data_IF_709905443287
#
_entry.id   IF_709905443287
#
_cell.length_a   1.000
_cell.length_b   1.000
_cell.length_c   1.000
_cell.angle_alpha   90.00
_cell.angle_beta   90.00
_cell.angle_gamma   90.00
#
_symmetry.space_group_name_H-M   'P 1'
#
loop_
_entity.id
_entity.type
_entity.pdbx_description
1 polymer ?
#
# COMPACT_ATOMS: atom_id res chain seq x y z
N UNK A 1 -8.46 -42.74 24.60
CA UNK A 1 -9.68 -43.69 24.56
C UNK A 1 -11.20 -43.35 24.27
N UNK A 2 -11.67 -42.82 23.12
CA UNK A 2 -13.25 -41.89 23.26
C UNK A 2 -12.76 -40.38 23.88
N UNK A 3 -13.96 -39.83 24.41
CA UNK A 3 -15.17 -39.72 23.26
C UNK A 3 -15.20 -38.52 22.88
N UNK A 4 -16.18 -38.64 21.65
CA UNK A 4 -17.04 -37.58 21.03
C UNK A 4 -18.11 -37.16 21.83
N UNK A 5 -18.05 -35.86 22.30
CA UNK A 5 -19.66 -35.34 22.08
C UNK A 5 -19.79 -33.82 23.49
N UNK A 6 -19.76 -32.75 22.22
CA UNK A 6 -20.24 -31.55 22.93
C UNK A 6 -21.40 -31.16 21.36
N UNK A 7 -22.41 -30.70 21.38
CA UNK A 7 -22.85 -30.95 19.99
C UNK A 7 -22.75 -29.47 19.69
N UNK A 8 -22.19 -29.12 18.51
CA UNK A 8 -22.33 -28.06 17.74
C UNK A 8 -23.96 -27.75 17.97
N UNK A 9 -24.44 -26.48 18.32
CA UNK A 9 -25.82 -25.95 18.64
C UNK A 9 -26.05 -25.43 17.11
N UNK A 10 -27.07 -25.15 15.99
CA UNK A 10 -27.78 -25.14 15.10
C UNK A 10 -26.93 -23.79 14.58
N UNK A 11 -25.91 -23.68 14.08
CA UNK A 11 -25.73 -22.29 13.28
C UNK A 11 -26.42 -22.11 11.90
N UNK A 12 -26.98 -20.96 11.65
CA UNK A 12 -28.11 -20.95 10.48
C UNK A 12 -28.27 -22.16 9.56
N UNK A 13 -29.24 -22.81 9.13
CA UNK A 13 -28.89 -23.49 7.92
C UNK A 13 -28.74 -22.81 6.46
N UNK A 14 -29.07 -21.73 6.22
CA UNK A 14 -29.24 -20.79 5.35
C UNK A 14 -27.44 -20.60 4.83
N UNK A 15 -26.74 -20.04 5.92
CA UNK A 15 -25.18 -20.10 5.78
C UNK A 15 -24.67 -21.36 4.92
N UNK A 16 -24.87 -22.31 5.03
CA UNK A 16 -24.27 -23.60 4.76
C UNK A 16 -25.02 -24.17 3.93
N UNK A 17 -26.63 -23.44 3.47
CA UNK A 17 -27.19 -24.21 2.45
C UNK A 17 -26.80 -22.83 1.10
N UNK A 18 -26.22 -21.45 1.41
CA UNK A 18 -25.87 -20.52 0.27
C UNK A 18 -24.69 -21.04 -0.39
N UNK A 19 -23.37 -21.51 0.72
CA UNK A 19 -22.23 -22.32 0.28
C UNK A 19 -22.05 -23.39 -0.49
N UNK A 20 -22.77 -24.24 -0.51
CA UNK A 20 -23.27 -25.28 -0.69
C UNK A 20 -24.17 -25.21 -2.41
N UNK A 21 -25.11 -24.42 -2.13
CA UNK A 21 -25.58 -23.71 -3.27
C UNK A 21 -24.63 -22.85 -4.56
N UNK A 22 -23.90 -22.28 -4.01
CA UNK A 22 -22.47 -21.55 -4.66
C UNK A 22 -21.47 -22.48 -5.02
N UNK A 23 -21.29 -23.53 -4.05
CA UNK A 23 -20.05 -24.11 -5.17
C UNK A 23 -20.71 -25.17 -5.83
N UNK A 24 -22.09 -25.63 -5.84
CA UNK A 24 -22.51 -26.43 -6.91
C UNK A 24 -23.26 -25.68 -8.28
N UNK A 25 -23.40 -24.54 -7.84
CA UNK A 25 -23.70 -23.87 -9.66
C UNK A 25 -21.95 -23.88 -9.53
N UNK A 26 -21.08 -23.44 -9.23
CA UNK A 26 -20.02 -23.22 -9.87
C UNK A 26 -18.71 -24.76 -10.30
N UNK A 27 -19.37 -26.00 -9.88
CA UNK A 27 -19.45 -27.25 -10.33
C UNK A 27 -20.30 -27.15 -11.17
N UNK A 28 -21.52 -26.90 -11.46
CA UNK A 28 -21.94 -26.94 -13.49
C UNK A 28 -21.62 -26.14 -14.00
N UNK A 29 -21.30 -25.30 -13.50
CA UNK A 29 -20.66 -24.02 -14.41
C UNK A 29 -19.37 -24.52 -15.16
N UNK A 30 -18.36 -25.02 -14.54
CA UNK A 30 -17.16 -26.24 -14.61
C UNK A 30 -17.33 -26.80 -15.55
N UNK A 31 -18.34 -27.79 -15.48
CA UNK A 31 -19.21 -29.19 -16.36
C UNK A 31 -19.65 -28.77 -17.58
N UNK A 32 -20.22 -27.47 -17.50
CA UNK A 32 -20.33 -26.78 -18.85
C UNK A 32 -19.77 -26.31 -19.69
N UNK A 33 -18.71 -25.96 -19.26
CA UNK A 33 -17.67 -25.26 -20.03
C UNK A 33 -16.48 -26.38 -20.57
N UNK A 34 -16.04 -27.65 -19.43
CA UNK A 34 -15.41 -29.08 -20.10
C UNK A 34 -16.66 -29.51 -21.07
N UNK A 35 -17.83 -29.44 -21.21
CA UNK A 35 -18.51 -30.33 -21.75
C UNK A 35 -18.81 -29.20 -23.15
N UNK A 36 -18.64 -28.02 -23.34
CA UNK A 36 -18.46 -27.07 -24.44
C UNK A 36 -16.92 -27.45 -25.27
N UNK A 37 -16.34 -27.12 -24.53
CA UNK A 37 -14.62 -27.28 -24.75
C UNK A 37 -14.74 -28.16 -25.63
N UNK A 38 -14.76 -29.56 -24.67
CA UNK A 38 -14.49 -30.92 -25.43
C UNK A 38 -15.59 -31.61 -26.82
N UNK A 39 -16.95 -30.22 -26.75
CA UNK A 39 -17.86 -30.86 -27.47
C UNK A 39 -17.97 -30.43 -28.62
N UNK A 40 -16.89 -29.52 -28.91
CA UNK A 40 -16.67 -28.54 -30.25
C UNK A 40 -15.28 -29.38 -30.86
N UNK A 41 -14.28 -30.90 -30.49
CA UNK A 41 -13.76 -31.60 -30.53
C UNK A 41 -14.03 -33.07 -31.35
N UNK A 42 -14.84 -33.04 -31.67
CA UNK A 42 -15.50 -34.41 -31.51
C UNK A 42 -16.05 -34.60 -33.00
N UNK A 43 -15.27 -35.76 -34.26
CA UNK A 43 -15.46 -35.95 -35.21
C UNK A 43 -17.15 -36.54 -35.87
N UNK A 44 -17.82 -36.19 -36.74
CA UNK A 44 -19.01 -36.62 -37.02
C UNK A 44 -19.86 -35.92 -38.25
N UNK A 45 -19.29 -36.79 -39.20
CA UNK A 45 -19.49 -35.99 -41.15
C UNK A 45 -20.78 -36.76 -41.37
N UNK A 46 -20.76 -36.14 -42.69
CA UNK A 46 -22.24 -36.99 -43.57
C UNK A 46 -22.71 -36.16 -44.84
N UNK A 47 -22.89 -36.44 -45.87
CA UNK A 47 -23.52 -35.19 -46.99
C UNK A 47 -22.71 -35.02 -48.07
N UNK A 48 -23.01 -35.76 -49.37
CA UNK A 48 -22.40 -34.89 -50.44
C UNK A 48 -23.06 -33.91 -51.52
N UNK A 49 -22.65 -33.24 -52.32
CA UNK A 49 -22.32 -33.53 -53.76
C UNK A 49 -21.71 -32.47 -54.49
N UNK A 50 -21.45 -32.34 -55.72
CA UNK A 50 -20.27 -31.24 -56.43
C UNK A 50 -20.75 -30.50 -57.60
N UNK A 51 -20.71 -29.42 -57.90
CA UNK A 51 -20.58 -28.65 -58.78
C UNK A 51 -19.99 -27.77 -59.05
N UNK A 52 -19.36 -27.80 -60.13
CA UNK A 52 -18.61 -27.13 -61.28
C UNK A 52 -17.83 -25.31 -60.57
N UNK A 53 -16.54 -25.71 -61.07
CA UNK A 53 -15.78 -24.23 -61.12
C UNK A 53 -15.52 -23.38 -62.01
N UNK A 54 -15.03 -22.18 -61.63
CA UNK A 54 -14.43 -21.09 -62.39
C UNK A 54 -14.48 -20.00 -61.75
N UNK A 55 -13.00 -19.19 -61.36
CA UNK A 55 -11.93 -19.31 -62.06
C UNK A 55 -11.22 -17.63 -62.30
N UNK A 56 -9.89 -17.62 -62.61
CA UNK A 56 -8.92 -16.49 -62.32
C UNK A 56 -8.49 -16.20 -61.22
N UNK A 57 -7.22 -15.67 -61.28
CA UNK A 57 -6.39 -14.93 -60.02
C UNK A 57 -5.13 -15.11 -59.76
N UNK A 58 -4.02 -14.98 -60.59
CA UNK A 58 -2.59 -15.18 -60.67
C UNK A 58 -1.72 -15.23 -59.27
N UNK A 59 -0.15 -16.04 -59.51
CA UNK A 59 0.55 -15.98 -58.18
C UNK A 59 0.87 -14.57 -57.99
N UNK A 60 1.60 -14.73 -56.49
CA UNK A 60 1.90 -13.44 -56.21
C UNK A 60 3.14 -12.75 -56.40
N UNK A 61 3.44 -11.25 -56.71
CA UNK A 61 4.24 -10.84 -56.86
C UNK A 61 5.24 -10.67 -56.00
N UNK A 62 6.64 -11.20 -56.75
CA UNK A 62 8.10 -10.90 -55.49
C UNK A 62 8.35 -9.79 -55.04
N UNK A 63 8.97 -9.47 -53.32
CA UNK A 63 9.23 -7.80 -53.65
C UNK A 63 11.09 -8.38 -54.19
N UNK A 64 11.65 -7.64 -55.02
CA UNK A 64 12.73 -7.49 -55.32
C UNK A 64 13.39 -6.31 -54.09
N UNK A 65 14.70 -6.38 -53.39
CA UNK A 65 15.36 -5.83 -52.55
C UNK A 65 16.24 -4.70 -52.97
N UNK A 66 15.75 -3.34 -52.97
CA UNK A 66 16.88 -2.26 -53.17
C UNK A 66 18.43 -2.39 -52.86
N UNK A 67 18.96 -1.62 -53.60
CA UNK A 67 20.59 -1.85 -53.20
C UNK A 67 20.92 -0.40 -52.24
N UNK A 68 21.93 -1.73 -51.44
CA UNK A 68 22.23 -0.65 -49.88
C UNK A 68 23.33 0.39 -50.60
N UNK A 69 23.35 1.69 -50.10
CA UNK A 69 24.07 2.50 -50.16
C UNK A 69 25.26 2.67 -49.10
N UNK A 70 26.44 2.66 -49.34
CA UNK A 70 27.58 2.85 -48.60
C UNK A 70 28.30 4.17 -48.58
N UNK A 71 27.80 4.46 -47.28
CA UNK A 71 28.43 5.56 -46.63
C UNK A 71 29.69 6.07 -45.15
N UNK A 72 30.42 6.51 -45.36
CA UNK A 72 31.81 6.48 -44.46
C UNK A 72 31.44 6.86 -43.21
N UNK A 73 32.19 5.92 -42.30
CA UNK A 73 32.08 6.64 -40.73
C UNK A 73 33.01 7.50 -40.80
N UNK A 74 32.26 8.51 -40.01
CA UNK A 74 33.56 9.62 -39.35
C UNK A 74 34.02 9.56 -38.16
N UNK A 75 35.28 9.37 -37.15
CA UNK A 75 35.61 8.74 -36.36
C UNK A 75 37.15 9.80 -35.74
N UNK A 76 36.75 10.96 -36.28
CA UNK A 76 37.96 11.74 -35.86
C UNK A 76 38.34 11.91 -33.84
N UNK A 77 39.61 11.55 -33.77
CA UNK A 77 39.78 11.33 -32.37
C UNK A 77 40.95 12.58 -32.33
N UNK A 78 40.52 13.24 -32.03
CA UNK A 78 41.81 14.51 -31.12
C UNK A 78 42.84 13.93 -29.75
N UNK A 79 43.88 13.80 -29.94
CA UNK A 79 44.89 14.00 -28.88
C UNK A 79 44.58 15.37 -27.90
N UNK A 80 44.89 15.34 -26.98
CA UNK A 80 46.69 14.79 -26.18
C UNK A 80 47.48 15.78 -25.68
N UNK A 81 47.77 15.99 -24.75
CA UNK A 81 48.89 17.38 -24.01
C UNK A 81 49.00 16.74 -22.98
N UNK A 82 50.45 16.68 -22.07
CA UNK A 82 50.58 16.47 -20.66
C UNK A 82 50.67 18.12 -20.03
N UNK A 83 51.61 17.90 -19.11
CA UNK A 83 52.62 18.93 -18.06
C UNK A 83 51.45 20.18 -17.45
N UNK A 84 52.00 20.96 -16.58
CA UNK A 84 52.04 20.80 -15.42
C UNK A 84 51.98 22.12 -14.54
N UNK A 85 52.31 21.53 -12.71
CA UNK A 85 52.39 22.45 -11.43
C UNK A 85 51.63 23.57 -11.54
N UNK A 86 51.26 23.62 -9.96
CA UNK A 86 50.66 24.99 -9.46
C UNK A 86 49.82 24.75 -8.00
N UNK A 87 51.08 24.47 -6.65
CA UNK A 87 50.33 24.48 -5.72
C UNK A 87 49.58 25.85 -4.83
N UNK A 88 48.95 25.34 -3.70
CA UNK A 88 48.08 25.89 -2.80
C UNK A 88 48.73 25.63 -1.41
N UNK A 89 49.52 25.67 -0.48
CA UNK A 89 49.41 25.17 0.85
C UNK A 89 48.66 25.70 1.99
N UNK A 90 47.87 24.89 2.82
CA UNK A 90 46.50 25.32 3.99
C UNK A 90 46.61 24.74 4.82
N UNK A 91 47.71 24.59 5.98
CA UNK A 91 47.64 23.70 7.32
C UNK A 91 47.37 24.68 8.01
N UNK A 92 46.24 23.89 9.55
CA UNK A 92 45.79 24.24 10.26
C UNK A 92 45.78 23.22 11.21
N UNK A 93 46.44 23.10 12.81
CA UNK A 93 46.35 21.97 13.85
C UNK A 93 45.69 22.16 15.02
N UNK A 94 45.52 21.06 15.17
CA UNK A 94 44.96 20.56 16.71
C UNK A 94 45.29 20.81 17.86
N UNK A 95 44.65 21.19 19.50
CA UNK A 95 45.22 21.38 20.23
C UNK A 95 43.89 21.59 21.39
N UNK A 96 43.94 20.57 22.31
CA UNK A 96 42.77 20.82 23.91
C UNK A 96 42.46 19.43 24.33
N UNK A 97 43.66 19.36 25.09
CA UNK A 97 43.49 18.30 26.20
C UNK A 97 42.46 19.24 27.66
N UNK A 98 41.77 18.39 28.40
CA UNK A 98 41.48 19.09 29.69
C UNK A 98 40.77 17.26 30.17
N UNK A 99 41.48 17.06 31.54
CA UNK A 99 40.95 15.95 32.37
C UNK A 99 40.53 17.08 33.90
N UNK A 100 39.62 16.02 34.39
CA UNK A 100 39.04 16.10 35.59
C UNK A 100 38.64 14.83 36.22
N UNK A 101 38.90 14.36 37.91
CA UNK A 101 38.30 12.92 38.25
C UNK A 101 38.05 13.48 39.73
N UNK A 102 37.13 12.51 40.34
CA UNK A 102 36.58 12.73 41.47
C UNK A 102 35.08 12.56 41.30
N UNK A 103 34.34 11.75 42.44
CA UNK A 103 34.59 10.36 43.50
C UNK A 103 33.29 9.51 43.21
N UNK A 104 33.24 8.91 44.29
CA UNK A 104 33.56 8.14 45.44
C UNK A 104 32.68 6.87 45.86
N UNK A 105 33.62 5.49 46.39
CA UNK A 105 32.16 4.36 46.91
C UNK A 105 31.62 4.25 46.14
N UNK A 106 31.63 2.57 46.23
CA UNK A 106 31.22 1.54 47.22
C UNK A 106 29.58 1.73 47.56
N UNK A 107 28.89 0.79 47.57
CA UNK A 107 29.27 -1.24 47.64
C UNK A 107 28.22 -2.08 47.16
N UNK A 108 28.13 -3.20 47.90
CA UNK A 108 26.87 -4.23 47.75
C UNK A 108 26.06 -4.61 46.35
N UNK A 109 27.70 -5.50 46.16
CA UNK A 109 27.19 -7.20 45.54
C UNK A 109 25.95 -7.36 45.64
N UNK A 110 25.56 -8.51 44.38
CA UNK A 110 25.01 -9.93 44.09
C UNK A 110 23.67 -9.95 43.78
N UNK A 111 23.12 -10.76 43.01
CA UNK A 111 23.67 -12.30 42.93
C UNK A 111 22.56 -13.10 42.04
N UNK A 112 23.12 -13.98 41.47
CA UNK A 112 22.33 -14.69 40.30
C UNK A 112 22.66 -14.88 38.80
N UNK A 113 22.48 -16.22 38.11
CA UNK A 113 23.17 -16.55 37.14
C UNK A 113 22.09 -17.37 36.15
N UNK A 114 21.64 -17.02 34.97
CA UNK A 114 20.99 -17.86 33.96
C UNK A 114 21.51 -17.06 32.25
N UNK A 115 22.11 -18.44 32.10
CA UNK A 115 22.76 -18.05 30.46
C UNK A 115 22.27 -18.59 29.27
N UNK A 116 22.08 -18.10 28.10
CA UNK A 116 21.91 -18.40 26.87
C UNK A 116 22.07 -18.41 25.60
N UNK A 117 22.70 -18.76 24.98
CA UNK A 117 23.96 -18.10 23.81
C UNK A 117 22.59 -18.29 22.64
N UNK A 118 22.49 -17.50 21.87
CA UNK A 118 21.69 -17.48 21.06
C UNK A 118 22.18 -16.76 19.66
N UNK A 119 22.92 -17.17 19.17
CA UNK A 119 23.57 -16.31 17.52
C UNK A 119 22.27 -16.61 16.48
N UNK A 120 21.83 -15.50 15.47
CA UNK A 120 21.27 -15.73 15.02
C UNK A 120 20.56 -14.21 14.24
N UNK A 121 20.70 -14.05 12.70
CA UNK A 121 20.20 -13.08 12.15
C UNK A 121 20.40 -11.70 12.00
N UNK A 122 21.40 -11.54 11.14
CA UNK A 122 21.54 -9.71 10.77
C UNK A 122 19.89 -9.54 10.24
N UNK A 123 19.08 -9.29 10.97
CA UNK A 123 18.09 -8.46 10.57
C UNK A 123 17.96 -7.45 10.47
N UNK A 124 18.00 -6.92 8.65
CA UNK A 124 18.16 -5.81 8.50
C UNK A 124 17.03 -4.54 8.43
N UNK A 125 17.04 -3.89 9.26
CA UNK A 125 16.77 -2.84 10.05
C UNK A 125 16.28 -2.00 8.76
N UNK A 126 15.97 -1.79 7.67
CA UNK A 126 15.87 -0.41 7.01
C UNK A 126 14.77 0.35 7.56
N UNK A 127 15.59 1.74 7.74
CA UNK A 127 15.64 2.65 8.90
C UNK A 127 14.18 3.15 8.85
N UNK A 128 13.25 3.47 9.90
CA UNK A 128 12.52 3.59 10.64
C UNK A 128 11.80 4.96 10.74
N UNK A 129 11.63 5.70 9.54
CA UNK A 129 10.94 6.36 9.25
C UNK A 129 9.82 7.15 9.78
N UNK A 130 10.22 7.15 11.12
CA UNK A 130 8.83 7.30 12.13
C UNK A 130 8.24 8.69 12.67
N UNK A 131 7.49 8.83 12.88
CA UNK A 131 7.02 10.30 13.28
C UNK A 131 6.70 11.56 12.18
N UNK A 132 5.48 11.62 11.15
CA UNK A 132 5.13 13.10 10.18
C UNK A 132 3.94 12.61 9.40
N UNK A 133 3.60 11.40 9.43
CA UNK A 133 2.35 11.63 8.16
C UNK A 133 1.32 10.87 9.09
N UNK A 134 0.38 10.51 8.59
CA UNK A 134 -1.00 9.82 9.10
C UNK A 134 -1.19 8.69 8.98
N UNK A 135 -1.45 8.03 10.41
CA UNK A 135 -1.01 6.30 10.28
C UNK A 135 0.20 6.05 10.13
N UNK A 136 0.31 4.15 10.18
CA UNK A 136 1.21 3.90 10.23
C UNK A 136 0.67 2.38 9.16
N UNK A 137 2.01 1.73 8.52
CA UNK A 137 1.99 1.05 7.28
C UNK A 137 2.59 0.23 6.39
N UNK A 138 2.44 0.21 5.84
CA UNK A 138 3.17 -0.77 4.40
C UNK A 138 3.82 -0.38 3.68
N UNK A 139 5.05 -0.02 2.84
CA UNK A 139 5.75 0.78 2.01
C UNK A 139 6.83 1.24 1.93
N UNK A 140 8.07 1.36 1.39
CA UNK A 140 9.14 2.00 1.74
C UNK A 140 9.00 3.62 2.17
N UNK A 141 9.71 4.00 3.13
CA UNK A 141 10.08 5.68 3.54
C UNK A 141 10.68 6.25 2.91
N UNK A 142 10.36 7.25 1.80
CA UNK A 142 11.00 8.13 1.41
C UNK A 142 11.87 9.39 1.71
N UNK A 143 13.50 9.68 1.31
CA UNK A 143 13.81 10.84 1.85
C UNK A 143 13.16 11.85 1.39
N UNK A 144 13.18 13.11 1.59
CA UNK A 144 13.17 14.69 1.13
C UNK A 144 13.27 14.54 -0.09
N UNK A 145 13.62 15.39 -1.06
CA UNK A 145 13.65 15.30 -2.14
C UNK A 145 13.66 14.50 -3.29
N UNK A 146 12.95 13.20 -3.29
CA UNK A 146 13.11 12.07 -3.85
C UNK A 146 12.32 11.91 -4.70
N UNK A 147 13.17 11.92 -5.85
CA UNK A 147 13.26 12.00 -7.55
C UNK A 147 12.38 11.24 -8.25
N UNK A 148 11.60 9.90 -7.63
CA UNK A 148 10.39 9.61 -7.70
C UNK A 148 9.34 10.21 -8.02
N UNK A 149 8.59 10.22 -9.11
CA UNK A 149 7.20 11.13 -9.97
C UNK A 149 6.45 10.72 -8.98
N UNK A 150 5.66 11.84 -8.42
CA UNK A 150 4.46 12.07 -7.78
C UNK A 150 3.86 10.89 -8.31
N UNK A 151 2.61 10.18 -7.66
CA UNK A 151 1.40 9.46 -8.16
C UNK A 151 0.33 10.44 -8.64
N UNK A 152 -0.33 10.42 -9.48
CA UNK A 152 -1.28 11.42 -10.44
C UNK A 152 -2.96 10.29 -10.26
N UNK A 153 -3.79 11.36 -10.47
CA UNK A 153 -5.34 10.57 -10.43
C UNK A 153 -5.20 9.93 -11.59
N UNK A 154 -5.66 8.69 -11.57
CA UNK A 154 -5.82 7.86 -12.70
C UNK A 154 -4.85 7.07 -13.03
N UNK A 155 -3.39 6.99 -12.53
CA UNK A 155 -2.42 6.32 -12.14
C UNK A 155 -2.92 5.23 -10.84
N UNK A 156 -2.89 6.04 -9.98
CA UNK A 156 -3.25 5.13 -8.99
C UNK A 156 -5.01 5.38 -8.34
N UNK A 157 -5.21 4.27 -7.45
CA UNK A 157 -6.60 4.05 -6.95
C UNK A 157 -6.74 4.41 -5.28
N UNK A 158 -7.03 5.47 -5.16
CA UNK A 158 -7.34 5.74 -3.26
C UNK A 158 -8.52 5.07 -2.91
N UNK A 159 -8.54 4.26 -1.65
CA UNK A 159 -9.76 3.93 -0.99
C UNK A 159 -9.02 3.98 0.11
N UNK A 160 -10.26 4.25 1.48
CA UNK A 160 -10.38 3.56 3.24
C UNK A 160 -11.87 2.90 3.09
N UNK A 161 -11.12 2.38 4.14
CA UNK A 161 -12.10 1.68 5.02
C UNK A 161 -11.90 1.34 5.89
N UNK A 162 -13.10 0.85 7.06
CA UNK A 162 -13.02 0.79 8.41
C UNK A 162 -13.10 -0.60 8.65
N UNK A 163 -12.03 -1.20 9.25
CA UNK A 163 -11.34 -2.63 9.40
C UNK A 163 -11.19 -2.60 11.13
N UNK A 164 -10.45 -4.23 11.01
CA UNK A 164 -10.42 -4.91 12.50
C UNK A 164 -9.75 -5.79 11.83
N UNK A 165 -8.72 -6.18 12.57
CA UNK A 165 -7.72 -7.46 12.47
C UNK A 165 -7.49 -7.57 10.59
N UNK A 166 -7.30 -6.68 9.40
CA UNK A 166 -7.30 -6.86 8.36
C UNK A 166 -8.76 -7.60 7.44
N UNK A 167 -9.52 -6.72 8.43
CA UNK A 167 -10.88 -7.48 7.66
C UNK A 167 -11.73 -6.02 8.05
N UNK A 168 -12.74 -6.15 6.67
CA UNK A 168 -13.76 -5.17 6.71
C UNK A 168 -14.73 -5.04 7.73
N UNK A 169 -15.16 -3.97 8.80
CA UNK A 169 -15.58 -3.94 10.06
C UNK A 169 -16.13 -2.18 10.15
N UNK A 170 -17.52 -2.15 9.48
CA UNK A 170 -18.14 -0.97 9.39
C UNK A 170 -19.08 -0.45 10.91
N UNK A 171 -18.67 -1.86 11.61
CA UNK A 171 -20.22 -1.85 13.19
C UNK A 171 -19.06 -2.07 14.04
N UNK A 172 -19.26 -1.05 14.95
CA UNK A 172 -18.29 -1.03 16.04
C UNK A 172 -18.62 -0.47 17.75
N UNK A 173 -18.94 -1.73 18.38
CA UNK A 173 -19.34 -2.13 19.52
C UNK A 173 -18.97 -0.58 20.88
N UNK A 174 -19.91 -0.70 21.60
CA UNK A 174 -18.93 0.09 22.77
C UNK A 174 -17.10 0.08 23.57
N UNK A 175 -16.55 1.01 23.25
CA UNK A 175 -15.65 0.73 23.80
C UNK A 175 -14.48 0.45 22.68
N UNK A 176 -14.95 -0.17 21.82
CA UNK A 176 -13.95 -0.40 20.32
C UNK A 176 -13.56 0.68 19.81
N UNK A 177 -12.36 0.83 19.31
CA UNK A 177 -11.94 2.36 18.70
C UNK A 177 -11.86 1.51 17.19
N UNK A 178 -12.47 2.32 16.27
CA UNK A 178 -12.69 2.28 14.89
C UNK A 178 -10.69 2.44 14.09
N UNK A 179 -10.82 1.30 13.58
CA UNK A 179 -9.24 1.58 12.91
C UNK A 179 -9.65 1.42 11.27
N UNK A 180 -9.00 2.59 10.57
CA UNK A 180 -9.56 3.03 9.16
C UNK A 180 -8.30 2.67 8.34
N UNK A 181 -7.97 2.02 7.55
CA UNK A 181 -7.21 1.43 6.51
C UNK A 181 -7.57 2.06 5.10
N UNK A 182 -6.28 3.26 5.03
CA UNK A 182 -6.06 3.98 4.18
C UNK A 182 -5.11 3.30 2.91
N UNK A 183 -5.79 3.02 1.61
CA UNK A 183 -5.44 2.41 0.83
C UNK A 183 -4.53 3.20 -0.79
N UNK A 184 -3.24 3.14 -0.89
CA UNK A 184 -3.27 3.93 -2.67
C UNK A 184 -2.49 2.58 -3.23
N UNK A 185 -3.34 1.99 -4.50
CA UNK A 185 -3.34 1.06 -5.18
C UNK A 185 -2.46 1.26 -6.54
N UNK A 186 -1.53 1.11 -6.81
CA UNK A 186 -1.08 1.43 -8.55
C UNK A 186 -1.22 0.55 -9.28
N UNK A 187 -1.74 1.37 -10.42
CA UNK A 187 -2.43 0.82 -11.61
C UNK A 187 -1.69 1.02 -12.96
N UNK A 188 -0.39 1.47 -13.05
CA UNK A 188 0.56 1.23 -14.03
C UNK A 188 1.99 0.13 -13.30
N UNK A 189 2.87 0.02 -14.06
CA UNK A 189 4.22 -1.18 -14.10
C UNK A 189 5.39 -0.11 -12.97
N UNK A 190 4.96 1.03 -13.22
CA UNK A 190 6.42 1.83 -12.98
C UNK A 190 5.83 2.41 -11.37
N UNK A 191 6.73 2.36 -10.30
CA UNK A 191 6.53 3.34 -8.97
C UNK A 191 6.08 4.56 -9.18
N UNK A 192 5.11 5.08 -8.05
CA UNK A 192 5.42 6.87 -7.99
C UNK A 192 5.51 6.87 -6.36
N UNK A 193 5.60 8.33 -5.90
CA UNK A 193 5.82 8.34 -4.82
C UNK A 193 4.08 8.80 -3.86
N UNK A 194 3.98 8.92 -2.85
CA UNK A 194 2.53 9.69 -2.01
C UNK A 194 3.13 10.37 -0.87
N UNK A 195 2.71 11.80 -0.55
CA UNK A 195 3.02 12.22 0.82
C UNK A 195 1.99 11.73 1.77
N UNK A 196 1.83 11.12 2.44
CA UNK A 196 1.39 11.15 3.65
C UNK A 196 1.62 11.76 4.64
N UNK A 197 2.18 13.07 4.98
CA UNK A 197 2.55 14.64 5.68
C UNK A 197 1.23 14.54 5.71
N UNK A 198 1.45 15.14 7.05
CA UNK A 198 -0.10 15.88 7.72
C UNK A 198 -0.36 17.28 6.80
N UNK A 199 0.18 17.64 6.44
CA UNK A 199 0.05 19.03 5.52
C UNK A 199 -0.78 18.90 3.91
N UNK A 200 -0.51 17.51 3.57
CA UNK A 200 -0.54 17.40 1.92
C UNK A 200 -1.90 15.97 2.23
N UNK A 201 -1.68 15.23 3.50
CA UNK A 201 -3.24 14.11 3.46
C UNK A 201 -3.56 14.35 4.95
N UNK A 202 -5.09 13.84 5.00
CA UNK A 202 -5.72 13.98 6.23
C UNK A 202 -6.47 12.90 6.04
N UNK A 203 -7.43 12.82 7.76
CA UNK A 203 -8.57 11.86 7.45
C UNK A 203 -9.29 12.80 8.33
N UNK A 204 -10.98 13.03 7.67
CA UNK A 204 -11.90 13.42 8.53
C UNK A 204 -13.23 12.87 8.89
N UNK A 205 -13.34 12.70 9.91
CA UNK A 205 -14.85 12.43 10.49
C UNK A 205 -16.19 13.20 10.69
N UNK A 206 -16.94 12.77 10.34
CA UNK A 206 -18.69 13.91 10.76
C UNK A 206 -19.05 13.22 11.04
N UNK A 207 -20.41 13.07 11.70
CA UNK A 207 -21.86 12.38 11.50
C UNK A 207 -22.65 12.38 10.37
N UNK A 208 -23.81 11.95 10.55
CA UNK A 208 -25.07 11.79 9.70
C UNK A 208 -25.41 13.33 9.38
N UNK A 209 -25.18 14.48 9.93
CA UNK A 209 -25.61 15.64 9.71
C UNK A 209 -24.13 15.98 8.89
N UNK A 210 -23.00 15.60 8.74
CA UNK A 210 -22.18 16.02 8.44
C UNK A 210 -21.40 17.27 9.15
N UNK A 211 -21.80 17.50 10.59
CA UNK A 211 -21.43 18.11 12.10
C UNK A 211 -19.67 17.55 11.85
N UNK A 212 -19.11 18.22 11.89
CA UNK A 212 -17.51 18.23 12.08
C UNK A 212 -17.31 17.11 14.08
N UNK A 213 -16.53 15.85 13.60
CA UNK A 213 -16.22 15.33 14.91
C UNK A 213 -15.07 14.82 15.52
N UNK A 214 -13.95 14.84 14.38
CA UNK A 214 -12.69 14.72 14.31
C UNK A 214 -11.78 14.92 13.06
N UNK A 215 -10.69 15.50 13.62
CA UNK A 215 -9.89 15.31 12.22
C UNK A 215 -8.45 14.67 12.32
N UNK A 216 -7.50 14.44 11.92
CA UNK A 216 -6.08 13.99 11.95
C UNK A 216 -5.39 15.46 11.74
N UNK A 217 -5.83 16.18 10.89
CA UNK A 217 -5.05 18.10 11.12
C UNK A 217 -5.93 18.96 12.29
N UNK A 218 -6.99 18.39 12.89
CA UNK A 218 -7.44 19.80 14.07
C UNK A 218 -6.45 20.04 14.94
N UNK A 219 -5.57 19.55 15.08
CA UNK A 219 -4.06 19.69 15.83
C UNK A 219 -2.88 18.93 15.46
N UNK A 220 -2.33 19.75 14.42
CA UNK A 220 -0.88 19.49 13.32
C UNK A 220 -0.06 19.27 13.95
N UNK A 221 0.53 18.39 15.03
CA UNK A 221 1.96 18.58 15.19
C UNK A 221 2.78 18.39 14.30
N UNK A 222 3.66 19.13 13.52
CA UNK A 222 4.68 19.35 12.56
C UNK A 222 3.62 19.11 11.09
N UNK A 223 4.55 19.48 9.98
CA UNK A 223 4.30 19.98 9.00
C UNK A 223 5.35 18.61 7.73
N UNK A 224 5.95 18.05 7.90
CA UNK A 224 7.09 17.54 7.39
C UNK A 224 6.34 16.73 6.43
N UNK A 225 7.15 16.17 5.08
CA UNK A 225 6.34 14.80 4.42
C UNK A 225 7.03 13.89 4.49
N UNK A 226 5.89 12.91 4.67
CA UNK A 226 5.81 11.43 4.66
C UNK A 226 5.88 10.83 3.71
N UNK A 227 6.84 11.00 2.85
CA UNK A 227 7.15 10.45 1.10
C UNK A 227 7.32 8.83 1.15
N UNK A 228 5.74 8.26 0.92
CA UNK A 228 6.29 6.51 0.73
C UNK A 228 5.93 6.14 -0.70
N UNK A 229 6.90 5.25 -0.78
CA UNK A 229 7.32 4.55 -2.13
C UNK A 229 5.71 3.71 -2.48
N UNK A 230 4.94 3.74 -3.73
CA UNK A 230 3.96 2.81 -4.27
C UNK A 230 4.81 2.06 -5.32
N UNK A 231 5.13 0.62 -5.12
CA UNK A 231 5.60 0.08 -6.06
C UNK A 231 4.60 0.33 -7.41
N UNK A 232 5.21 -0.43 -8.34
CA UNK A 232 4.59 -0.59 -9.81
C UNK A 232 3.53 -1.93 -9.68
N UNK A 233 2.43 -2.05 -10.09
CA UNK A 233 0.90 -2.65 -9.57
C UNK A 233 0.89 -2.90 -8.83
N UNK A 234 1.77 -2.45 -6.99
CA UNK A 234 1.62 -2.85 -6.27
C UNK A 234 0.43 -2.07 -5.32
N UNK A 235 0.74 -1.66 -3.75
CA UNK A 235 -0.17 -0.88 -3.03
C UNK A 235 0.44 -0.22 -2.01
N UNK A 236 0.36 0.75 -0.91
CA UNK A 236 0.73 1.46 -0.61
C UNK A 236 -0.39 1.14 0.62
N UNK A 237 -0.40 1.08 2.10
CA UNK A 237 -1.39 1.02 3.13
C UNK A 237 -0.74 1.97 4.44
N UNK A 238 -1.97 2.42 5.01
CA UNK A 238 -1.66 3.21 5.94
C UNK A 238 -3.34 3.38 7.28
N UNK A 239 -2.79 2.90 8.28
CA UNK A 239 -4.14 2.60 9.26
C UNK A 239 -3.88 3.64 10.41
N UNK A 240 -5.32 4.36 10.41
CA UNK A 240 -5.44 5.45 11.53
C UNK A 240 -6.46 4.73 12.45
N UNK A 241 -5.85 4.58 13.82
CA UNK A 241 -6.98 4.49 15.11
C UNK A 241 -7.59 5.77 15.43
N UNK A 242 -8.76 5.82 15.87
CA UNK A 242 -9.20 6.65 16.16
C UNK A 242 -10.34 6.17 17.78
N UNK A 243 -9.41 6.91 18.55
CA UNK A 243 -10.22 6.69 20.34
C UNK A 243 -11.66 7.19 20.61
N UNK A 244 -12.19 7.41 19.66
CA UNK A 244 -13.68 8.18 19.53
C UNK A 244 -13.64 9.39 20.31
N UNK A 245 -12.46 10.32 20.62
CA UNK A 245 -12.42 11.54 20.93
C UNK A 245 -12.96 12.66 19.85
N UNK A 246 -13.80 13.74 19.95
CA UNK A 246 -13.71 14.59 19.48
C UNK A 246 -12.52 15.75 19.51
N UNK A 247 -12.45 16.23 18.54
CA UNK A 247 -11.70 17.10 18.37
C UNK A 247 -12.10 18.79 17.44
N UNK A 248 -11.15 19.89 17.25
CA UNK A 248 -12.11 21.03 16.70
C UNK A 248 -10.23 21.59 16.26
N UNK A 249 -10.94 22.04 15.45
CA UNK A 249 -10.02 23.23 14.30
C UNK A 249 -8.65 24.08 15.36
N UNK A 250 -7.17 24.04 14.89
CA UNK A 250 -6.41 24.55 15.59
C UNK A 250 -6.49 24.59 17.27
N UNK A 251 -6.49 22.67 17.28
CA UNK A 251 -6.29 22.11 18.80
C UNK A 251 -7.41 23.36 19.39
N UNK A 252 -8.71 23.50 19.06
CA UNK A 252 -9.68 23.77 19.83
C UNK A 252 -10.49 23.11 21.21
N UNK A 253 -11.34 23.64 21.78
CA UNK A 253 -11.98 22.56 22.91
C UNK A 253 -13.17 22.08 21.95
N UNK A 254 -13.55 20.81 21.84
CA UNK A 254 -14.70 20.79 20.80
C UNK A 254 -16.09 20.71 21.80
N UNK A 255 -16.90 21.13 20.71
CA UNK A 255 -18.39 21.75 21.20
C UNK A 255 -19.44 19.84 21.77
N UNK A 256 -19.90 20.24 22.80
CA UNK A 256 -20.27 19.04 23.06
C UNK A 256 -20.03 18.28 23.97
N UNK A 257 -20.19 16.83 23.82
CA UNK A 257 -19.53 15.79 24.79
C UNK A 257 -18.28 15.24 23.96
N UNK A 258 -17.09 15.22 24.56
CA UNK A 258 -15.59 15.08 24.21
C UNK A 258 -15.14 13.97 23.86
N UNK A 259 -16.23 13.10 23.70
CA UNK A 259 -16.41 11.14 23.14
C UNK A 259 -17.45 11.11 21.93
N UNK A 260 -17.06 10.86 21.10
CA UNK A 260 -18.41 10.31 19.86
C UNK A 260 -19.28 9.41 20.32
N UNK A 261 -20.67 9.83 20.42
CA UNK A 261 -21.76 9.41 20.65
C UNK A 261 -22.04 8.21 19.86
N UNK A 262 -22.45 7.16 19.92
CA UNK A 262 -23.38 5.91 19.38
C UNK A 262 -24.29 6.60 18.33
N UNK A 263 -24.28 5.65 16.65
CA UNK A 263 -24.52 6.72 15.79
C UNK A 263 -24.18 6.14 14.12
N UNK A 264 -24.20 6.79 13.25
CA UNK A 264 -23.77 6.66 11.96
C UNK A 264 -22.85 8.15 11.76
N UNK A 265 -21.37 7.43 10.98
CA UNK A 265 -20.49 8.15 11.05
C UNK A 265 -20.15 8.42 9.10
N UNK A 266 -19.76 9.08 8.72
CA UNK A 266 -18.48 9.20 7.70
C UNK A 266 -16.99 9.55 7.99
N UNK A 267 -16.21 8.78 7.31
CA UNK A 267 -14.81 9.60 7.13
C UNK A 267 -14.71 9.30 5.73
N UNK A 268 -13.90 10.62 5.69
CA UNK A 268 -13.50 10.98 4.36
C UNK A 268 -11.84 11.07 4.47
N UNK A 269 -11.25 10.36 3.78
CA UNK A 269 -10.08 10.83 3.24
C UNK A 269 -9.31 11.79 2.63
N UNK A 270 -8.45 12.94 2.74
CA UNK A 270 -7.91 13.68 1.41
C UNK A 270 -6.67 13.62 1.04
N UNK A 271 -5.62 12.85 -0.20
CA UNK A 271 -4.52 12.75 -0.34
C UNK A 271 -4.21 14.16 -1.58
N UNK A 272 -3.34 15.00 -1.10
CA UNK A 272 -2.80 15.71 -2.41
C UNK A 272 -2.40 15.05 -3.72
N UNK A 273 -2.70 15.53 -4.70
CA UNK A 273 -2.33 15.25 -6.26
C UNK A 273 -3.26 14.07 -6.41
N UNK A 274 -4.05 13.33 -5.49
CA UNK A 274 -4.88 12.27 -5.78
C UNK A 274 -6.14 12.29 -5.48
N UNK A 275 -6.99 13.49 -4.50
CA UNK A 275 -8.13 13.58 -4.21
C UNK A 275 -9.17 12.52 -2.81
N UNK A 276 -9.85 12.58 -2.86
CA UNK A 276 -10.67 11.73 -1.39
C UNK A 276 -11.37 11.07 -1.85
N UNK A 277 -11.09 9.72 -1.25
CA UNK A 277 -11.68 8.47 -0.75
C UNK A 277 -13.23 8.84 0.58
N UNK A 278 -13.87 8.16 0.84
CA UNK A 278 -15.15 8.07 1.51
C UNK A 278 -15.45 6.73 1.90
N UNK A 279 -15.64 6.14 3.22
CA UNK A 279 -16.42 5.19 4.02
C UNK A 279 -17.62 5.74 5.24
N UNK A 280 -18.49 4.42 5.24
CA UNK A 280 -19.35 5.04 6.41
C UNK A 280 -18.89 3.99 7.53
N UNK A 281 -19.65 4.14 8.52
CA UNK A 281 -19.47 3.20 9.94
C UNK A 281 -20.40 3.22 11.16
N UNK A 282 -20.78 2.68 11.52
CA UNK A 282 -21.61 2.88 12.81
C UNK A 282 -20.81 2.76 14.03
N UNK A 283 -21.01 3.60 14.96
CA UNK A 283 -20.96 3.50 16.55
C UNK A 283 -22.48 2.75 17.11
N UNK A 284 -21.97 1.20 17.84
CA UNK A 284 -22.97 1.00 18.91
C UNK A 284 -23.51 1.27 19.80
N UNK A 285 -25.14 1.06 20.24
CA UNK A 285 -25.22 1.83 21.39
C UNK A 285 -24.76 0.56 22.52
N UNK A 286 -24.67 1.14 23.96
CA UNK A 286 -24.86 0.48 25.21
C UNK A 286 -25.72 -0.05 25.15
#
# INVERSE_FOLDING_TARGET
MGSLRNPIGPLPSSIYWRRRAVALALFIAIVLVVIWAFGWGGSGGGGSDEGKGSGGGGPASTITPGPSSSGPVNSERPGGRDESDGGGSGSGGSGGSGGGSDDGGADASGGGAGGGSGSGGAGGSSGGGAGGGIGTGTGQGLPAGSSLRDCRPGDVELTVRSVKDSKVKNTWAPGEKPNFEIVVKNTKSSSCKVDFGRAAASLTITDAHNAHVWASDDCPEGSAAALVEVEGSGQTKRTVEWDRKRSAEHCATPSGSASAKPGTYLVEVKVDGLGTAKVSFVLEKD
#
